data_IF_282069343731
#
_entry.id   IF_282069343731
#
_cell.length_a   1.000
_cell.length_b   1.000
_cell.length_c   1.000
_cell.angle_alpha   90.00
_cell.angle_beta   90.00
_cell.angle_gamma   90.00
#
_symmetry.space_group_name_H-M   'P 1'
#
loop_
_entity.id
_entity.type
_entity.pdbx_description
1 polymer ?
#
# COMPACT_ATOMS: atom_id res chain seq x y z
N UNK A 1 -30.44 23.53 -34.58
CA UNK A 1 -29.98 22.83 -35.61
C UNK A 1 -28.37 22.69 -35.52
N UNK A 2 -27.70 21.46 -35.55
CA UNK A 2 -26.35 21.07 -35.32
C UNK A 2 -25.81 20.95 -33.94
N UNK A 3 -25.90 20.31 -32.83
CA UNK A 3 -25.33 18.55 -33.03
C UNK A 3 -24.77 18.31 -34.22
N UNK A 4 -23.48 18.87 -34.50
CA UNK A 4 -22.20 18.35 -34.93
C UNK A 4 -20.90 18.72 -34.62
N UNK A 5 -20.83 18.60 -33.27
CA UNK A 5 -19.36 18.49 -33.10
C UNK A 5 -19.13 16.55 -32.75
N UNK A 6 -19.58 16.28 -33.00
CA UNK A 6 -19.66 14.48 -32.48
C UNK A 6 -19.07 13.68 -33.92
N UNK A 7 -18.39 14.40 -34.66
CA UNK A 7 -17.70 13.64 -35.71
C UNK A 7 -16.34 14.11 -36.38
N UNK A 8 -15.77 14.75 -35.23
CA UNK A 8 -13.84 14.11 -35.84
C UNK A 8 -13.74 12.68 -34.89
N UNK A 9 -13.69 11.69 -35.64
CA UNK A 9 -12.84 10.39 -35.58
C UNK A 9 -11.78 10.66 -34.94
N UNK A 10 -11.71 10.32 -33.88
CA UNK A 10 -9.88 10.47 -33.11
C UNK A 10 -9.45 9.85 -31.89
N UNK A 11 -10.20 8.51 -32.03
CA UNK A 11 -9.69 8.09 -30.73
C UNK A 11 -7.88 7.66 -30.43
N UNK A 12 -8.35 8.43 -29.12
CA UNK A 12 -6.81 8.51 -28.86
C UNK A 12 -6.75 9.35 -27.51
N UNK A 13 -5.92 8.38 -26.67
CA UNK A 13 -5.17 8.53 -25.72
C UNK A 13 -5.57 9.52 -24.64
N UNK A 14 -6.17 9.18 -23.88
CA UNK A 14 -6.61 9.38 -22.54
C UNK A 14 -5.35 8.12 -21.80
N UNK A 15 -4.13 8.11 -21.58
CA UNK A 15 -3.30 7.95 -21.26
C UNK A 15 -3.23 7.96 -19.72
N UNK A 16 -4.17 7.50 -18.99
CA UNK A 16 -4.29 7.03 -17.41
C UNK A 16 -2.80 6.40 -17.26
N UNK A 17 -2.06 7.53 -16.72
CA UNK A 17 -0.48 7.09 -16.70
C UNK A 17 -0.83 6.21 -15.14
N UNK A 18 -1.01 4.90 -15.09
CA UNK A 18 -0.78 4.34 -13.97
C UNK A 18 0.40 4.44 -13.33
N UNK A 19 0.50 4.85 -12.28
CA UNK A 19 2.12 4.58 -11.14
C UNK A 19 2.00 3.05 -11.12
N UNK A 20 2.69 2.31 -11.69
CA UNK A 20 3.17 0.95 -11.24
C UNK A 20 4.20 0.84 -10.15
N UNK A 21 3.82 0.95 -8.65
CA UNK A 21 4.27 0.76 -7.65
C UNK A 21 5.12 -0.50 -8.17
N UNK A 22 6.54 -0.17 -7.77
CA UNK A 22 7.96 -1.30 -8.56
C UNK A 22 8.04 -2.18 -7.36
N UNK A 23 7.02 -2.91 -7.62
CA UNK A 23 6.88 -4.28 -6.83
C UNK A 23 8.44 -4.99 -7.00
N UNK A 24 9.36 -4.83 -8.15
CA UNK A 24 10.37 -5.55 -8.43
C UNK A 24 11.40 -5.07 -7.07
N UNK A 25 11.20 -3.91 -6.69
CA UNK A 25 11.99 -3.15 -6.02
C UNK A 25 12.06 -4.07 -4.65
N UNK A 26 10.81 -4.54 -4.29
CA UNK A 26 10.83 -4.88 -3.14
C UNK A 26 11.58 -6.55 -2.96
N UNK A 27 11.83 -6.67 -4.12
CA UNK A 27 12.82 -8.17 -3.99
C UNK A 27 13.75 -8.17 -3.48
N UNK A 28 14.74 -7.22 -4.36
CA UNK A 28 15.98 -6.35 -3.55
C UNK A 28 16.28 -6.65 -2.06
N UNK A 29 15.76 -6.54 -0.76
CA UNK A 29 15.35 -6.20 0.34
C UNK A 29 15.64 -7.38 0.65
N UNK A 30 16.73 -7.24 1.09
CA UNK A 30 17.59 -8.55 2.16
C UNK A 30 16.82 -8.98 3.32
N UNK A 31 16.96 -7.74 4.17
CA UNK A 31 15.63 -8.31 5.65
C UNK A 31 14.78 -8.97 5.16
N UNK A 32 13.71 -10.10 5.35
CA UNK A 32 12.30 -10.63 4.95
C UNK A 32 11.47 -9.64 5.69
N UNK A 33 11.56 -9.31 6.85
CA UNK A 33 10.05 -8.99 7.41
C UNK A 33 9.83 -7.11 6.79
N UNK A 34 11.13 -6.54 6.27
CA UNK A 34 10.89 -5.16 5.64
C UNK A 34 10.84 -5.75 4.27
N UNK A 35 10.69 -6.89 3.72
CA UNK A 35 10.34 -7.21 1.89
C UNK A 35 8.82 -7.18 2.24
N UNK A 36 8.63 -8.19 3.22
CA UNK A 36 7.39 -8.59 2.96
C UNK A 36 6.15 -7.53 3.69
N UNK A 37 6.43 -6.07 4.13
CA UNK A 37 6.07 -5.09 4.66
C UNK A 37 5.55 -4.37 3.12
N UNK A 38 7.45 -4.10 2.58
CA UNK A 38 7.24 -3.44 1.05
C UNK A 38 6.28 -4.43 -0.13
N UNK A 39 6.19 -5.79 -0.15
CA UNK A 39 5.40 -6.33 -0.51
C UNK A 39 3.85 -6.27 -0.53
N UNK A 40 3.70 -5.94 0.81
CA UNK A 40 2.51 -5.69 1.41
C UNK A 40 1.88 -4.38 1.39
N UNK A 41 2.47 -3.45 1.26
CA UNK A 41 1.96 -1.93 0.99
C UNK A 41 1.68 -2.00 -0.72
N UNK A 42 2.82 -2.00 -1.33
CA UNK A 42 2.41 -2.01 -3.11
C UNK A 42 1.95 -3.05 -3.71
N UNK A 43 1.37 -4.48 -3.48
CA UNK A 43 0.82 -5.01 -3.66
C UNK A 43 -0.64 -4.96 -3.17
N UNK A 44 -0.84 -4.00 -1.79
CA UNK A 44 -2.00 -3.97 -0.93
C UNK A 44 -2.77 -5.67 -0.41
N UNK A 45 -1.72 -6.09 -0.03
CA UNK A 45 -1.97 -7.95 0.09
C UNK A 45 -1.41 -7.65 1.72
N UNK A 46 -2.53 -8.40 2.57
CA UNK A 46 -2.34 -8.64 3.96
C UNK A 46 -1.73 -9.42 4.46
N UNK A 47 -1.40 -10.82 3.45
CA UNK A 47 -0.86 -12.20 3.67
C UNK A 47 0.63 -11.66 3.49
N UNK A 48 1.34 -11.11 2.80
CA UNK A 48 2.75 -10.07 3.18
C UNK A 48 2.54 -10.06 4.70
N UNK A 49 1.63 -9.21 5.17
CA UNK A 49 2.54 -8.86 6.45
C UNK A 49 2.15 -10.13 8.03
N UNK A 50 1.15 -11.11 7.34
CA UNK A 50 1.37 -12.35 8.33
C UNK A 50 3.07 -12.98 8.32
N UNK A 51 3.52 -12.83 7.38
CA UNK A 51 4.76 -13.30 6.80
C UNK A 51 6.26 -12.73 8.09
N UNK A 52 5.53 -11.25 8.02
CA UNK A 52 6.67 -10.69 8.70
C UNK A 52 6.85 -10.67 11.08
N UNK A 53 8.05 -11.28 11.00
CA UNK A 53 8.13 -12.32 11.97
C UNK A 53 8.30 -11.05 13.76
N UNK A 54 8.57 -9.94 12.95
CA UNK A 54 8.77 -8.77 14.19
C UNK A 54 6.86 -8.69 14.63
N UNK A 55 6.98 -8.44 15.84
CA UNK A 55 4.90 -8.11 16.16
C UNK A 55 4.85 -6.83 15.98
N UNK A 56 6.03 -5.91 16.18
CA UNK A 56 5.10 -4.49 16.23
C UNK A 56 5.18 -4.18 14.76
N UNK A 57 6.50 -4.65 13.83
CA UNK A 57 6.21 -4.39 11.94
C UNK A 57 5.26 -4.99 11.56
N UNK A 58 4.74 -6.01 12.42
CA UNK A 58 3.43 -7.25 11.48
C UNK A 58 1.93 -6.28 11.96
N UNK A 59 2.04 -5.83 13.24
CA UNK A 59 1.01 -4.89 13.43
C UNK A 59 0.78 -3.76 12.58
N UNK A 60 2.01 -2.85 12.94
CA UNK A 60 2.14 -1.91 11.52
C UNK A 60 1.43 -1.63 10.24
N UNK A 61 2.32 -2.95 9.72
CA UNK A 61 1.53 -3.10 8.34
C UNK A 61 0.52 -3.71 8.21
N UNK A 62 -0.23 -4.52 9.01
CA UNK A 62 -1.81 -4.53 9.13
C UNK A 62 -2.23 -3.70 8.85
N UNK A 63 -2.01 -2.17 9.72
CA UNK A 63 -3.12 -1.50 10.63
C UNK A 63 -3.24 -0.57 8.95
N UNK A 64 -1.84 -0.69 8.28
CA UNK A 64 -1.66 0.28 7.14
C UNK A 64 -2.44 -0.52 5.73
N UNK A 65 -2.19 -1.63 5.80
CA UNK A 65 -3.12 -2.02 4.44
C UNK A 65 -4.25 -2.28 4.74
N UNK A 66 -4.61 -2.56 5.84
CA UNK A 66 -5.57 -2.94 6.36
C UNK A 66 -7.60 -1.34 6.59
N UNK A 67 -5.97 -0.62 6.96
CA UNK A 67 -6.65 0.75 7.22
C UNK A 67 -7.58 0.97 8.59
N UNK A 68 -6.75 -0.27 9.78
CA UNK A 68 -7.43 -0.62 10.69
C UNK A 68 -7.20 -0.15 11.76
N UNK A 69 -6.98 0.73 12.64
CA UNK A 69 -6.31 1.67 13.81
C UNK A 69 -6.26 0.00 15.05
N UNK A 70 -7.30 -0.69 14.87
CA UNK A 70 -7.43 -1.55 15.98
C UNK A 70 -5.87 -2.53 16.37
N UNK A 71 -4.94 -2.81 14.56
CA UNK A 71 -3.96 -3.43 14.91
C UNK A 71 -2.94 -2.36 15.58
N UNK A 72 -2.89 -1.31 15.70
CA UNK A 72 -1.77 -0.03 16.05
C UNK A 72 -2.27 -0.54 17.87
N UNK A 73 -2.98 -0.69 18.58
CA UNK A 73 -3.43 -0.87 19.73
C UNK A 73 -2.69 -1.97 20.09
N UNK A 74 -2.53 -3.24 19.59
CA UNK A 74 -1.20 -4.29 19.49
C UNK A 74 -0.15 -3.57 19.62
N UNK A 75 0.64 -2.77 19.22
CA UNK A 75 2.24 -2.55 19.16
C UNK A 75 2.52 -2.35 20.27
N UNK A 76 3.49 -2.63 21.18
CA UNK A 76 3.89 -2.81 22.57
C UNK A 76 4.92 -1.51 22.37
N UNK A 77 5.65 -1.56 21.72
CA UNK A 77 6.48 -0.11 21.28
C UNK A 77 5.77 1.22 21.72
N UNK A 78 5.81 1.71 22.61
CA UNK A 78 5.08 3.31 22.82
C UNK A 78 5.11 3.66 21.55
N UNK A 79 6.53 4.39 21.11
CA UNK A 79 6.60 5.12 20.09
C UNK A 79 6.11 5.04 18.52
N UNK A 80 6.25 3.83 18.40
CA UNK A 80 5.81 2.90 16.75
C UNK A 80 3.99 2.82 16.96
N UNK A 81 3.35 2.47 18.41
CA UNK A 81 2.19 3.05 18.49
C UNK A 81 1.66 4.01 18.52
N UNK A 82 1.90 5.62 18.46
CA UNK A 82 1.54 6.77 18.37
C UNK A 82 1.65 6.71 16.88
N UNK A 83 3.02 6.46 16.57
CA UNK A 83 3.18 6.48 14.91
C UNK A 83 1.97 6.36 14.53
N UNK A 84 1.59 4.44 14.54
CA UNK A 84 0.59 4.04 14.14
C UNK A 84 -0.54 4.85 13.88
N UNK A 85 -1.06 5.46 15.10
CA UNK A 85 -2.26 5.75 15.37
C UNK A 85 -2.72 7.46 14.50
N UNK A 86 -1.35 8.15 14.42
CA UNK A 86 -1.19 9.02 13.90
C UNK A 86 -1.22 8.95 12.08
N UNK A 87 -0.66 7.78 11.96
CA UNK A 87 -0.67 7.70 10.02
C UNK A 87 -1.81 6.61 9.31
N UNK A 88 -2.88 5.67 10.41
CA UNK A 88 -3.61 4.95 10.12
C UNK A 88 -5.47 6.07 10.48
N UNK A 89 -5.93 6.44 9.93
CA UNK A 89 -6.86 7.53 10.35
C UNK A 89 -8.50 6.45 9.68
#
# INVERSE_FOLDING_TARGET
MKILIYLFLGLGQFVIQTAWANDAACFSIHDPDRKNVCLAMSKKQNSYCYSVKDHDTKNMCLANVMAQQSYCHSIKSHDMKQQCLAQVK
#
